data_IF_522925452850
#
_entry.id   IF_522925452850
#
_cell.length_a   1.000
_cell.length_b   1.000
_cell.length_c   1.000
_cell.angle_alpha   90.00
_cell.angle_beta   90.00
_cell.angle_gamma   90.00
#
_symmetry.space_group_name_H-M   'P 1'
#
loop_
_entity.id
_entity.type
_entity.pdbx_description
1 polymer ?
#
# COMPACT_ATOMS: atom_id res chain seq x y z
N UNK A 1 -9.77 -19.31 -37.67
CA UNK A 1 -8.46 -18.78 -37.76
C UNK A 1 -8.09 -17.44 -36.06
N UNK A 2 -9.42 -16.68 -36.30
CA UNK A 2 -9.30 -15.84 -35.15
C UNK A 2 -9.52 -17.20 -33.79
N UNK A 3 -10.26 -17.91 -33.55
CA UNK A 3 -10.30 -18.23 -32.42
C UNK A 3 -8.71 -19.25 -31.93
N UNK A 4 -7.69 -19.16 -32.83
CA UNK A 4 -6.49 -20.14 -32.33
C UNK A 4 -5.90 -19.01 -31.61
N UNK A 5 -5.93 -17.74 -32.30
CA UNK A 5 -5.22 -16.55 -31.86
C UNK A 5 -6.04 -16.17 -30.54
N UNK A 6 -7.54 -16.13 -30.35
CA UNK A 6 -7.88 -15.82 -29.17
C UNK A 6 -7.98 -16.76 -28.19
N UNK A 7 -7.56 -18.14 -28.49
CA UNK A 7 -6.81 -19.14 -27.52
C UNK A 7 -5.48 -19.08 -27.08
N UNK A 8 -4.70 -18.81 -27.94
CA UNK A 8 -3.30 -18.35 -27.74
C UNK A 8 -3.35 -17.18 -26.65
N UNK A 9 -4.27 -16.10 -27.03
CA UNK A 9 -4.09 -14.36 -26.39
C UNK A 9 -4.61 -15.11 -24.85
N UNK A 10 -5.49 -16.08 -24.86
CA UNK A 10 -6.54 -16.37 -23.48
C UNK A 10 -5.14 -16.74 -22.46
N UNK A 11 -4.40 -18.11 -22.96
CA UNK A 11 -3.38 -18.74 -23.06
C UNK A 11 -2.42 -17.78 -22.05
N UNK A 12 -1.31 -17.16 -23.32
CA UNK A 12 -0.84 -16.14 -22.66
C UNK A 12 -0.97 -14.81 -21.68
N UNK A 13 -2.31 -14.17 -21.73
CA UNK A 13 -2.84 -13.58 -20.56
C UNK A 13 -3.06 -14.67 -19.17
N UNK A 14 -3.67 -15.43 -19.64
CA UNK A 14 -3.24 -16.48 -17.93
C UNK A 14 -2.50 -17.11 -17.19
N UNK A 15 -1.39 -17.03 -18.09
CA UNK A 15 0.57 -17.34 -17.37
C UNK A 15 0.74 -15.89 -17.20
N UNK A 16 0.62 -14.72 -17.84
CA UNK A 16 1.08 -13.80 -16.97
C UNK A 16 0.65 -13.18 -16.03
N UNK A 17 -1.07 -13.45 -15.86
CA UNK A 17 -1.62 -13.25 -14.14
C UNK A 17 -0.71 -14.12 -13.69
N UNK A 18 -0.17 -15.38 -13.51
CA UNK A 18 0.09 -16.29 -12.75
C UNK A 18 1.63 -15.82 -12.22
N UNK A 19 2.16 -15.81 -13.15
CA UNK A 19 3.46 -14.67 -12.96
C UNK A 19 3.43 -14.04 -12.41
N UNK A 20 2.53 -12.90 -12.61
CA UNK A 20 2.65 -11.97 -11.54
C UNK A 20 1.97 -11.86 -10.59
N UNK A 21 1.26 -12.71 -10.17
CA UNK A 21 0.65 -13.27 -9.00
C UNK A 21 1.93 -13.51 -8.43
N UNK A 22 2.87 -14.18 -8.72
CA UNK A 22 4.37 -14.84 -8.27
C UNK A 22 5.19 -13.88 -7.78
N UNK A 23 5.04 -12.57 -8.77
CA UNK A 23 5.85 -11.50 -8.93
C UNK A 23 5.32 -10.55 -7.66
N UNK A 24 3.76 -10.21 -7.34
CA UNK A 24 2.96 -9.35 -5.80
C UNK A 24 3.67 -9.99 -5.21
N UNK A 25 3.78 -11.36 -4.62
CA UNK A 25 3.83 -12.00 -3.62
C UNK A 25 5.00 -11.34 -3.56
N UNK A 26 5.82 -10.91 -3.86
CA UNK A 26 7.61 -10.19 -4.15
C UNK A 26 7.44 -9.28 -4.10
N UNK A 27 6.41 -8.70 -4.41
CA UNK A 27 6.21 -7.18 -4.42
C UNK A 27 5.81 -6.57 -2.73
N UNK A 28 7.33 -6.42 -2.36
CA UNK A 28 7.08 -5.38 -0.53
C UNK A 28 6.51 -4.06 -0.79
N UNK A 29 5.36 -3.59 -0.92
CA UNK A 29 4.87 -2.79 -1.08
C UNK A 29 5.71 -1.51 -0.34
N UNK A 30 5.93 -1.62 0.77
CA UNK A 30 7.02 -1.08 1.90
C UNK A 30 8.18 -0.33 0.70
N UNK A 31 8.81 -1.18 0.16
CA UNK A 31 9.89 -1.34 -0.86
C UNK A 31 9.57 -0.28 -1.83
N UNK A 32 8.53 -0.19 -2.66
CA UNK A 32 7.31 0.15 -3.50
C UNK A 32 7.35 1.29 -3.42
N UNK A 33 7.18 2.15 -2.21
CA UNK A 33 6.90 3.09 -1.95
C UNK A 33 8.08 4.03 -1.42
N UNK A 34 7.74 5.72 -1.57
CA UNK A 34 8.35 6.69 -1.20
C UNK A 34 8.67 6.62 0.48
N UNK A 35 10.28 6.95 0.90
CA UNK A 35 10.31 7.01 2.71
C UNK A 35 9.39 7.75 2.87
N UNK A 36 8.94 8.90 2.01
CA UNK A 36 7.92 10.04 2.94
C UNK A 36 6.87 9.78 2.16
N UNK A 37 5.76 9.52 2.69
CA UNK A 37 4.41 9.34 1.99
C UNK A 37 3.37 10.36 2.43
N UNK A 38 2.92 10.71 1.41
CA UNK A 38 1.10 10.98 1.43
C UNK A 38 0.44 10.76 2.23
N UNK A 39 -0.94 11.02 2.18
CA UNK A 39 -1.58 10.61 2.85
C UNK A 39 -2.28 9.32 2.14
N UNK A 40 -2.75 9.52 1.08
CA UNK A 40 -3.06 8.62 -0.13
C UNK A 40 -2.34 7.07 -0.08
N UNK A 41 -1.03 7.51 0.00
CA UNK A 41 0.13 6.53 0.41
C UNK A 41 0.60 5.67 1.11
N UNK A 42 0.38 6.44 2.38
CA UNK A 42 0.33 6.08 4.05
C UNK A 42 -0.95 5.01 4.18
N UNK A 43 -2.25 5.87 3.65
CA UNK A 43 -3.34 4.55 3.36
C UNK A 43 -3.35 3.41 3.25
N UNK A 44 -2.66 3.50 1.89
CA UNK A 44 -2.65 2.19 1.11
C UNK A 44 -1.70 1.41 1.86
N UNK A 45 -0.54 1.50 2.41
CA UNK A 45 0.41 1.15 3.13
C UNK A 45 -0.17 0.35 4.18
N UNK A 46 -1.04 1.05 4.91
CA UNK A 46 -1.59 0.74 5.27
C UNK A 46 -2.83 -0.62 5.68
N UNK A 47 -3.20 -0.70 4.63
CA UNK A 47 -4.27 -1.42 4.19
C UNK A 47 -5.55 -0.84 4.64
N UNK A 48 -5.67 0.46 4.93
CA UNK A 48 -6.90 1.27 5.26
C UNK A 48 -7.62 1.27 4.07
N UNK A 49 -9.09 1.21 3.77
CA UNK A 49 -9.65 1.34 2.30
C UNK A 49 -10.60 2.72 3.37
N UNK A 50 -11.34 3.31 3.99
CA UNK A 50 -12.48 4.18 4.49
C UNK A 50 -11.28 5.19 4.68
N UNK A 51 -12.03 6.64 4.55
CA UNK A 51 -10.67 7.48 5.03
C UNK A 51 -11.41 7.86 6.35
N UNK A 52 -12.29 7.61 7.10
CA UNK A 52 -12.11 7.90 8.96
C UNK A 52 -11.48 7.10 9.67
N UNK A 53 -11.47 6.15 9.45
CA UNK A 53 -10.25 5.20 9.96
C UNK A 53 -8.98 5.29 9.63
N UNK A 54 -8.70 5.86 8.46
CA UNK A 54 -7.15 6.46 8.70
C UNK A 54 -7.00 7.39 9.46
N UNK A 55 -7.89 8.92 9.44
CA UNK A 55 -7.84 9.75 10.38
C UNK A 55 -7.91 8.96 11.68
N UNK A 56 -8.54 7.99 11.88
CA UNK A 56 -8.56 7.80 13.76
C UNK A 56 -7.28 7.40 13.67
N UNK A 57 -6.52 6.57 13.27
CA UNK A 57 -5.39 5.40 13.28
C UNK A 57 -4.29 6.46 13.41
N UNK A 58 -4.20 7.42 12.04
CA UNK A 58 -3.14 8.57 11.90
C UNK A 58 -3.37 9.60 13.62
N UNK A 59 -4.24 9.36 13.99
CA UNK A 59 -4.17 10.59 14.97
C UNK A 59 -4.30 10.00 16.44
N UNK A 60 -4.02 8.47 16.41
CA UNK A 60 -3.49 7.76 17.74
C UNK A 60 -2.14 8.81 18.01
N UNK A 61 -2.04 8.19 19.47
CA UNK A 61 -0.90 8.69 19.98
C UNK A 61 0.57 8.16 19.66
N UNK A 62 1.41 9.24 19.48
CA UNK A 62 2.78 8.81 18.90
C UNK A 62 2.73 8.65 17.61
N UNK A 63 1.58 8.28 16.54
CA UNK A 63 1.25 7.88 15.35
C UNK A 63 2.71 8.84 14.39
N UNK A 64 3.28 8.41 13.67
CA UNK A 64 4.37 9.24 13.22
C UNK A 64 4.02 9.81 12.12
N UNK A 65 3.85 11.35 12.49
CA UNK A 65 3.73 12.19 11.48
C UNK A 65 3.83 13.42 11.37
N UNK A 66 4.08 14.68 9.98
CA UNK A 66 5.32 15.33 10.15
C UNK A 66 4.27 16.45 9.52
N UNK A 67 3.89 16.95 10.58
CA UNK A 67 3.33 18.69 10.56
C UNK A 67 3.98 20.09 10.10
N UNK A 68 3.46 20.71 8.52
CA UNK A 68 3.86 22.10 8.90
C UNK A 68 2.86 22.55 8.46
N UNK A 69 2.57 23.81 9.13
CA UNK A 69 2.07 25.03 8.72
C UNK A 69 1.72 25.34 7.59
N UNK A 70 0.20 25.11 6.91
CA UNK A 70 0.16 25.39 5.35
C UNK A 70 0.47 23.90 4.89
N UNK A 71 0.44 23.21 5.34
CA UNK A 71 0.92 21.72 4.46
C UNK A 71 -0.13 20.70 4.52
N UNK A 72 -0.31 19.69 3.85
CA UNK A 72 -0.58 18.13 4.15
C UNK A 72 0.19 17.78 4.58
N UNK A 73 -0.22 16.77 5.32
CA UNK A 73 0.92 15.97 6.52
C UNK A 73 1.49 15.49 5.45
N UNK A 74 2.97 14.64 6.52
CA UNK A 74 3.89 13.61 5.39
C UNK A 74 3.91 12.09 6.67
N UNK A 75 4.19 11.69 6.16
CA UNK A 75 4.62 10.15 6.92
C UNK A 75 5.72 9.65 6.71
N UNK A 76 6.66 9.26 7.56
CA UNK A 76 7.61 8.46 7.48
C UNK A 76 7.32 6.97 7.20
N UNK A 77 7.43 6.30 5.98
CA UNK A 77 7.35 4.71 5.87
C UNK A 77 7.63 3.92 6.70
N UNK A 78 8.83 4.10 6.89
CA UNK A 78 9.29 3.20 8.28
C UNK A 78 9.21 2.85 9.57
N UNK A 79 9.08 4.67 9.96
CA UNK A 79 8.61 4.62 11.22
C UNK A 79 7.16 4.14 11.21
N UNK A 80 6.41 4.67 10.19
CA UNK A 80 4.67 4.26 10.68
C UNK A 80 4.53 2.54 10.24
N UNK A 81 5.44 2.13 9.92
CA UNK A 81 5.69 0.30 9.55
C UNK A 81 5.80 -0.01 10.98
N UNK A 82 7.27 0.47 11.40
CA UNK A 82 7.42 0.00 12.79
C UNK A 82 6.12 0.01 13.81
N UNK A 83 5.83 1.67 14.08
CA UNK A 83 4.63 2.13 14.70
C UNK A 83 3.76 0.84 14.58
N UNK A 84 2.79 0.38 13.60
CA UNK A 84 2.25 -0.14 13.34
C UNK A 84 2.11 -1.60 14.22
N UNK A 85 3.65 -2.35 14.13
CA UNK A 85 4.29 -3.23 14.68
C UNK A 85 4.04 -3.22 15.98
N UNK A 86 4.38 -2.84 16.74
CA UNK A 86 4.61 -2.13 18.44
C UNK A 86 3.28 -1.99 18.86
N UNK A 87 2.29 -1.40 17.84
CA UNK A 87 0.66 -0.96 18.42
C UNK A 87 -0.14 -1.22 17.34
N UNK A 88 -0.40 -2.69 17.35
CA UNK A 88 -1.09 -2.99 16.05
C UNK A 88 -2.41 -3.30 17.33
N UNK A 89 -2.43 -3.53 18.60
CA UNK A 89 -3.52 -3.66 19.10
C UNK A 89 -4.40 -2.34 19.78
N UNK A 90 -3.90 -1.46 19.84
CA UNK A 90 -4.89 0.06 20.05
C UNK A 90 -5.67 0.36 18.11
N UNK A 91 -5.34 -0.37 17.42
CA UNK A 91 -5.86 -0.35 15.84
C UNK A 91 -7.64 -1.13 15.67
#
# INVERSE_FOLDING_TARGET
MDDIAESLISRFISQLKVRLVEVFEVFNLELAMPLLLNSKQCKKLLGIMNESEFQRVSHLKDFPRIEKKGSHPRFPRDAVVEWMRVNWKLI
#
